data_IF_749443777127
#
_entry.id   IF_749443777127
#
_cell.length_a   1.000
_cell.length_b   1.000
_cell.length_c   1.000
_cell.angle_alpha   90.00
_cell.angle_beta   90.00
_cell.angle_gamma   90.00
#
_symmetry.space_group_name_H-M   'P 1'
#
loop_
_entity.id
_entity.type
_entity.pdbx_description
1 polymer ?
#
# COMPACT_ATOMS: atom_id res chain seq x y z
N UNK A 1 -2.32 -0.57 11.92
CA UNK A 1 -3.17 -1.04 10.94
C UNK A 1 -5.20 -0.94 11.40
N UNK A 2 -5.66 -1.04 10.87
CA UNK A 2 -7.34 -0.96 10.78
C UNK A 2 -8.05 0.46 10.44
N UNK A 3 -9.11 0.71 9.94
CA UNK A 3 -9.39 1.84 10.04
C UNK A 3 -9.61 3.39 10.75
N UNK A 4 -8.26 3.96 11.11
CA UNK A 4 -8.29 4.73 11.82
C UNK A 4 -8.18 6.06 11.79
N UNK A 5 -8.06 7.05 12.78
CA UNK A 5 -8.55 9.03 12.01
C UNK A 5 -7.30 9.49 11.03
N UNK A 6 -6.22 8.91 11.03
CA UNK A 6 -5.33 9.26 9.94
C UNK A 6 -6.02 8.66 8.47
N UNK A 7 -6.63 7.54 8.30
CA UNK A 7 -6.95 6.52 7.10
C UNK A 7 -8.13 7.39 6.45
N UNK A 8 -8.93 7.54 7.59
CA UNK A 8 -10.09 8.62 7.66
C UNK A 8 -10.01 9.91 6.95
N UNK A 9 -9.13 10.24 7.47
CA UNK A 9 -8.68 11.63 6.39
C UNK A 9 -8.12 11.81 5.24
N UNK A 10 -7.23 10.68 5.32
CA UNK A 10 -6.74 10.29 3.64
C UNK A 10 -7.66 9.37 2.90
N UNK A 11 -8.81 9.30 3.44
CA UNK A 11 -10.18 9.16 2.37
C UNK A 11 -10.87 9.83 2.06
N UNK A 12 -11.08 11.16 2.94
CA UNK A 12 -12.03 12.38 3.18
C UNK A 12 -11.04 12.98 1.85
N UNK A 13 -9.17 13.21 1.86
CA UNK A 13 -9.24 14.09 0.75
C UNK A 13 -9.08 13.17 -1.13
N UNK A 14 -9.10 11.84 -1.03
CA UNK A 14 -9.89 10.94 -1.94
C UNK A 14 -10.85 11.90 -2.54
N UNK A 15 -11.77 11.59 -1.26
CA UNK A 15 -13.72 12.23 -1.90
C UNK A 15 -13.33 13.91 -2.38
N UNK A 16 -12.19 14.54 -1.32
CA UNK A 16 -12.17 16.10 -2.27
C UNK A 16 -12.03 16.14 -3.23
N UNK A 17 -11.03 15.18 -3.70
CA UNK A 17 -10.54 15.01 -5.10
C UNK A 17 -11.28 13.98 -6.43
N UNK A 18 -12.91 13.89 -5.76
CA UNK A 18 -13.60 13.48 -6.91
C UNK A 18 -13.86 12.06 -6.45
N UNK A 19 -12.99 11.27 -5.85
CA UNK A 19 -13.50 9.88 -6.02
C UNK A 19 -14.77 9.47 -4.64
N UNK A 20 -14.92 8.09 -5.26
CA UNK A 20 -16.14 7.12 -4.08
C UNK A 20 -14.69 6.60 -3.63
N UNK A 21 -15.03 6.29 -2.29
CA UNK A 21 -14.04 5.42 -1.53
C UNK A 21 -14.43 4.30 -0.97
N UNK A 22 -14.03 3.19 -0.75
CA UNK A 22 -14.35 2.18 -0.43
C UNK A 22 -13.59 1.39 1.04
N UNK A 23 -13.46 1.97 2.05
CA UNK A 23 -12.83 1.14 2.84
C UNK A 23 -13.01 0.03 3.87
N UNK A 24 -13.08 -0.78 3.50
CA UNK A 24 -12.80 -2.65 4.05
C UNK A 24 -12.63 -2.20 5.22
N UNK A 25 -13.37 -2.76 6.32
CA UNK A 25 -12.92 -3.05 7.80
C UNK A 25 -12.29 -4.53 7.80
N UNK A 26 -11.07 -4.62 7.15
CA UNK A 26 -10.27 -5.89 7.79
C UNK A 26 -9.61 -5.95 9.11
N UNK A 27 -9.35 -5.00 9.96
CA UNK A 27 -9.04 -4.98 11.63
C UNK A 27 -9.72 -4.01 12.42
N UNK A 28 -9.71 -4.56 13.37
CA UNK A 28 -10.08 -3.54 14.56
C UNK A 28 -11.89 -3.07 14.23
N UNK A 29 -11.88 -2.06 14.79
CA UNK A 29 -13.39 -1.05 15.18
C UNK A 29 -12.72 0.36 14.02
N UNK A 30 -13.34 0.56 13.03
CA UNK A 30 -13.29 1.46 12.21
C UNK A 30 -13.50 2.78 13.27
N UNK A 31 -12.53 3.59 13.22
CA UNK A 31 -12.80 5.07 14.09
C UNK A 31 -11.85 4.74 15.27
N UNK A 32 -11.14 3.61 15.67
CA UNK A 32 -10.55 3.44 16.76
C UNK A 32 -9.03 4.46 16.96
N UNK A 33 -8.54 5.34 17.55
CA UNK A 33 -7.16 6.12 17.45
C UNK A 33 -6.49 4.19 17.69
N UNK A 34 -5.13 5.00 16.97
CA UNK A 34 -3.97 3.76 16.89
C UNK A 34 -3.16 3.95 18.52
N UNK A 35 -3.38 2.31 19.13
CA UNK A 35 -2.43 2.62 20.18
C UNK A 35 -1.44 0.92 20.04
N UNK A 36 -0.71 1.13 21.13
CA UNK A 36 0.23 -0.49 21.12
C UNK A 36 -0.37 -1.37 21.54
N UNK A 37 -1.40 -1.38 22.04
CA UNK A 37 -2.81 -2.72 22.21
C UNK A 37 -2.69 -3.16 20.94
N UNK A 38 -3.76 -2.24 20.15
CA UNK A 38 -4.46 -2.43 19.41
C UNK A 38 -3.60 -3.04 17.62
N UNK A 39 -2.33 -2.54 18.27
CA UNK A 39 -1.57 -2.66 17.10
C UNK A 39 -0.86 -4.03 16.87
N UNK A 40 -0.46 -4.51 18.11
CA UNK A 40 -0.02 -5.87 18.56
C UNK A 40 -1.46 -6.92 18.17
N UNK A 41 -2.50 -6.91 19.00
CA UNK A 41 -3.38 -7.19 18.87
C UNK A 41 -3.50 -7.94 17.33
N UNK A 42 -3.82 -6.71 16.39
CA UNK A 42 -3.82 -6.60 15.11
C UNK A 42 -2.80 -7.72 14.14
N UNK A 43 -1.31 -7.58 14.48
CA UNK A 43 -0.48 -8.14 14.16
C UNK A 43 -0.37 -9.58 14.18
N UNK A 44 -1.28 -9.71 15.95
CA UNK A 44 -1.11 -11.58 16.38
C UNK A 44 -2.18 -11.76 15.37
N UNK A 45 -3.28 -11.54 14.88
CA UNK A 45 -4.53 -11.86 14.40
C UNK A 45 -3.91 -12.15 13.32
N UNK A 46 -3.32 -11.39 12.15
CA UNK A 46 -2.57 -11.63 11.26
C UNK A 46 -1.17 -12.88 10.96
N UNK A 47 -0.96 -12.83 11.38
CA UNK A 47 0.16 -14.00 12.15
C UNK A 47 -0.80 -15.00 12.13
N UNK A 48 -2.49 -15.17 13.15
CA UNK A 48 -2.47 -16.73 13.34
C UNK A 48 -3.97 -16.92 12.57
N UNK A 49 -4.72 -15.74 11.88
CA UNK A 49 -6.10 -16.10 11.09
C UNK A 49 -5.65 -16.47 9.70
N UNK A 50 -6.39 -17.67 9.26
CA UNK A 50 -6.09 -18.17 8.09
C UNK A 50 -6.53 -17.29 7.07
N UNK A 51 -7.31 -16.46 7.20
CA UNK A 51 -7.24 -15.31 6.03
C UNK A 51 -6.74 -14.69 5.90
N UNK A 52 -5.30 -14.29 6.58
CA UNK A 52 -4.22 -13.18 6.79
C UNK A 52 -3.10 -13.79 6.58
N UNK A 53 -2.89 -15.25 6.87
CA UNK A 53 -2.17 -16.03 6.26
C UNK A 53 -1.17 -15.77 5.32
N UNK A 54 -0.01 -14.87 5.30
CA UNK A 54 1.21 -14.41 4.30
C UNK A 54 2.15 -15.24 4.62
N UNK A 55 2.66 -16.44 3.83
CA UNK A 55 4.08 -16.80 3.43
C UNK A 55 4.53 -16.16 2.59
N UNK A 56 6.20 -16.03 2.78
CA UNK A 56 6.63 -14.99 1.95
C UNK A 56 6.35 -14.92 0.18
N UNK A 57 6.00 -16.20 -0.20
CA UNK A 57 5.19 -16.57 -1.71
C UNK A 57 3.93 -16.74 -1.77
N UNK A 58 3.13 -16.43 -1.25
CA UNK A 58 1.79 -16.96 -1.49
C UNK A 58 0.44 -15.65 -1.17
N UNK A 59 -0.42 -15.40 -2.07
CA UNK A 59 -0.87 -14.61 -2.23
C UNK A 59 -1.81 -14.57 -0.95
N UNK A 60 -2.67 -13.83 -0.16
CA UNK A 60 -3.48 -13.98 0.96
C UNK A 60 -4.96 -14.09 0.86
N UNK A 61 -5.68 -15.09 1.26
CA UNK A 61 -6.80 -15.21 0.70
C UNK A 61 -7.81 -14.50 0.86
N UNK A 62 -7.60 -13.17 1.55
CA UNK A 62 -8.26 -11.92 2.03
C UNK A 62 -8.07 -11.48 0.51
N UNK A 63 -6.90 -11.23 -0.28
CA UNK A 63 -6.87 -10.70 -1.41
C UNK A 63 -7.70 -11.30 -2.32
N UNK A 64 -8.00 -12.29 -2.44
CA UNK A 64 -9.15 -12.56 -3.59
C UNK A 64 -10.20 -12.34 -2.99
N UNK A 65 -10.85 -11.97 -2.24
CA UNK A 65 -12.15 -11.01 -1.84
C UNK A 65 -12.07 -9.67 -2.34
N UNK A 66 -10.97 -8.79 -1.86
CA UNK A 66 -10.70 -7.41 -2.18
C UNK A 66 -10.51 -7.21 -3.55
N UNK A 67 -10.24 -8.42 -4.57
CA UNK A 67 -10.64 -8.34 -6.05
C UNK A 67 -11.45 -7.91 -6.52
N UNK A 68 -12.52 -9.41 -6.03
CA UNK A 68 -14.26 -8.94 -5.93
C UNK A 68 -14.70 -7.80 -5.70
N UNK A 69 -14.33 -7.46 -4.63
CA UNK A 69 -14.78 -5.77 -4.28
C UNK A 69 -14.08 -4.85 -5.02
N UNK A 70 -13.43 -5.02 -5.52
CA UNK A 70 -12.27 -3.84 -6.93
C UNK A 70 -13.43 -3.88 -7.92
N UNK A 71 -13.96 -5.32 -8.45
CA UNK A 71 -14.55 -5.34 -9.60
C UNK A 71 -16.28 -5.06 -9.20
N UNK A 72 -16.64 -5.27 -8.38
CA UNK A 72 -18.15 -4.76 -7.66
C UNK A 72 -17.84 -3.48 -8.03
N UNK A 73 -17.24 -2.57 -7.01
CA UNK A 73 -16.84 -1.07 -7.36
C UNK A 73 -16.69 -0.39 -8.29
N UNK A 74 -16.08 -0.98 -9.13
CA UNK A 74 -15.84 -0.37 -10.59
C UNK A 74 -17.22 -0.87 -11.15
N UNK A 75 -17.65 -1.95 -11.36
CA UNK A 75 -19.26 -2.26 -11.61
C UNK A 75 -20.70 -0.84 -11.18
N UNK A 76 -20.28 -0.73 -10.29
CA UNK A 76 -21.24 0.60 -8.90
C UNK A 76 -20.74 1.63 -9.73
N UNK A 77 -19.50 2.01 -9.66
CA UNK A 77 -19.17 3.37 -9.59
C UNK A 77 -18.55 3.81 -11.40
N UNK A 78 -18.94 2.65 -12.39
CA UNK A 78 -18.08 3.08 -13.91
C UNK A 78 -16.71 3.77 -13.51
N UNK A 79 -16.72 4.66 -15.01
CA UNK A 79 -15.36 5.27 -15.25
C UNK A 79 -14.47 4.01 -15.91
N UNK A 80 -12.67 4.52 -16.32
CA UNK A 80 -11.99 3.46 -16.71
C UNK A 80 -11.48 1.78 -15.78
N UNK A 81 -11.77 2.47 -14.36
CA UNK A 81 -11.37 1.10 -13.58
C UNK A 81 -11.29 1.76 -12.03
N UNK A 82 -10.45 1.06 -11.11
CA UNK A 82 -10.39 1.57 -10.04
C UNK A 82 -8.91 1.60 -9.29
N UNK A 83 -8.58 3.09 -8.60
CA UNK A 83 -7.45 2.66 -7.70
C UNK A 83 -7.86 1.86 -6.38
N UNK A 84 -6.66 1.06 -5.98
CA UNK A 84 -6.26 0.69 -4.27
C UNK A 84 -4.98 0.94 -3.70
N UNK A 85 -5.16 1.40 -2.12
CA UNK A 85 -4.54 2.08 -2.06
C UNK A 85 -4.10 1.03 -0.36
N UNK A 86 -3.16 -0.03 -0.67
CA UNK A 86 -2.26 -0.58 0.32
C UNK A 86 -1.37 0.13 1.15
N UNK A 87 -1.37 0.36 2.45
CA UNK A 87 -0.39 1.01 3.49
C UNK A 87 0.03 -0.18 4.56
N UNK A 88 1.10 -0.13 4.96
CA UNK A 88 1.55 -1.24 5.79
C UNK A 88 1.79 -2.64 5.22
N UNK A 89 1.19 -3.29 6.05
CA UNK A 89 0.78 -4.81 5.88
C UNK A 89 -0.42 -4.77 5.01
N UNK A 90 -1.38 -4.14 4.84
CA UNK A 90 -2.29 -4.18 3.83
C UNK A 90 -1.75 -3.61 2.03
N UNK A 91 -0.49 -3.21 2.27
CA UNK A 91 0.20 -2.55 0.92
C UNK A 91 0.83 -4.22 -0.32
N UNK A 92 1.01 -5.21 0.99
CA UNK A 92 0.66 -6.57 0.01
C UNK A 92 -0.52 -6.94 -0.41
N UNK A 93 -1.26 -6.31 0.38
CA UNK A 93 -3.06 -7.12 -0.48
C UNK A 93 -3.08 -6.12 -1.58
N UNK A 94 -2.78 -4.16 -1.65
CA UNK A 94 -2.68 -3.90 -2.89
C UNK A 94 -2.26 -4.25 -3.79
N UNK A 95 -1.40 -4.59 -3.96
CA UNK A 95 -0.27 -5.46 -4.72
C UNK A 95 -0.92 -6.40 -5.52
N UNK A 96 -1.29 -7.46 -4.63
CA UNK A 96 -1.87 -8.44 -4.97
C UNK A 96 -3.81 -8.49 -5.86
N UNK A 97 -3.96 -7.60 -5.50
CA UNK A 97 -5.35 -6.48 -6.56
C UNK A 97 -4.36 -6.30 -7.21
N UNK A 98 -3.46 -6.03 -8.18
CA UNK A 98 -3.25 -5.22 -9.18
C UNK A 98 -3.39 -7.16 -10.14
N UNK A 99 -3.74 -7.80 -9.96
CA UNK A 99 -3.91 -9.48 -10.58
C UNK A 99 -5.01 -9.03 -11.65
N UNK A 100 -5.97 -8.19 -10.61
CA UNK A 100 -7.51 -8.14 -11.36
C UNK A 100 -7.98 -6.96 -11.89
N UNK A 101 -7.94 -7.03 -13.18
CA UNK A 101 -8.26 -6.36 -14.44
C UNK A 101 -8.76 -4.59 -14.31
N UNK A 102 -9.67 -4.50 -13.57
CA UNK A 102 -10.07 -3.41 -12.97
C UNK A 102 -9.47 -2.24 -12.53
N UNK A 103 -8.50 -2.87 -11.90
CA UNK A 103 -7.32 -1.98 -11.05
C UNK A 103 -6.46 -2.05 -11.94
N UNK A 104 -5.85 -0.57 -11.81
CA UNK A 104 -5.46 0.41 -12.87
C UNK A 104 -4.22 1.01 -12.09
N UNK A 105 -4.81 1.40 -10.83
CA UNK A 105 -3.43 2.21 -10.40
C UNK A 105 -3.88 1.37 -8.67
N UNK A 106 -2.50 0.56 -9.08
CA UNK A 106 -2.30 -0.01 -7.39
C UNK A 106 -1.23 0.74 -6.64
N UNK A 107 -1.52 1.24 -5.56
CA UNK A 107 -0.85 2.44 -4.74
C UNK A 107 -0.04 0.98 -3.36
N UNK A 108 1.15 1.15 -3.10
CA UNK A 108 1.88 0.28 -1.84
C UNK A 108 2.54 0.96 -1.53
N UNK A 109 2.25 1.89 -0.17
CA UNK A 109 2.44 2.47 0.79
C UNK A 109 3.02 1.74 1.81
N UNK A 110 4.46 1.79 2.17
CA UNK A 110 5.08 1.14 3.18
C UNK A 110 4.80 0.14 3.49
N UNK A 111 4.91 -1.45 2.67
CA UNK A 111 4.23 -2.42 2.09
C UNK A 111 5.41 -3.34 3.63
N UNK A 112 4.81 -3.79 4.34
CA UNK A 112 5.00 -4.55 5.49
C UNK A 112 4.66 -5.93 5.47
N UNK A 113 5.50 -7.39 5.89
CA UNK A 113 4.73 -8.12 6.12
C UNK A 113 5.43 -8.49 7.48
N UNK A 114 5.24 -9.15 8.21
CA UNK A 114 5.08 -9.84 9.61
C UNK A 114 6.38 -10.47 9.61
N UNK A 115 7.19 -10.01 10.32
CA UNK A 115 8.64 -10.43 10.92
C UNK A 115 9.60 -10.80 9.81
N UNK A 116 10.04 -9.31 9.40
CA UNK A 116 11.16 -9.14 8.44
C UNK A 116 12.35 -9.70 8.72
N UNK A 117 12.60 -11.12 9.30
CA UNK A 117 13.98 -11.48 10.06
C UNK A 117 14.86 -11.72 9.16
N UNK A 118 14.75 -12.57 8.08
CA UNK A 118 15.38 -13.05 6.98
C UNK A 118 15.69 -12.16 5.74
N UNK A 119 16.89 -12.49 5.09
CA UNK A 119 16.46 -11.59 3.83
C UNK A 119 15.75 -11.90 2.62
N UNK A 120 15.56 -13.10 2.83
CA UNK A 120 14.22 -13.85 1.90
C UNK A 120 12.73 -13.23 2.20
N UNK A 121 12.35 -13.19 3.24
CA UNK A 121 11.32 -12.19 4.19
C UNK A 121 11.40 -10.65 4.05
N UNK A 122 12.42 -9.94 3.95
CA UNK A 122 12.66 -9.02 3.60
C UNK A 122 12.46 -8.47 2.31
N UNK A 123 12.81 -9.48 1.20
CA UNK A 123 12.66 -8.68 -0.17
C UNK A 123 11.66 -9.52 -0.55
N UNK A 124 10.46 -10.37 0.12
CA UNK A 124 9.39 -10.88 -0.49
C UNK A 124 8.14 -9.90 -0.16
N UNK A 125 7.40 -9.89 -1.61
CA UNK A 125 6.53 -9.52 -2.04
C UNK A 125 4.84 -9.95 -1.49
N UNK A 126 5.06 -11.34 -0.70
CA UNK A 126 4.15 -11.72 -0.34
C UNK A 126 2.83 -12.17 -1.51
N UNK A 127 3.08 -12.54 -2.73
CA UNK A 127 2.50 -13.26 -3.92
C UNK A 127 2.86 -14.43 -4.34
N UNK A 128 1.73 -15.12 -5.02
CA UNK A 128 2.40 -16.20 -5.14
C UNK A 128 2.75 -15.89 -6.77
N UNK A 129 3.36 -17.21 -7.37
CA UNK A 129 4.18 -17.18 -8.46
C UNK A 129 3.25 -16.47 -10.01
N UNK A 130 2.02 -17.32 -9.99
CA UNK A 130 1.68 -16.59 -10.82
C UNK A 130 0.73 -15.54 -10.62
N UNK A 131 0.12 -14.94 -9.46
CA UNK A 131 -0.10 -13.88 -9.65
C UNK A 131 1.02 -12.61 -9.83
N UNK A 132 2.24 -13.17 -9.15
CA UNK A 132 3.20 -12.17 -9.98
C UNK A 132 3.59 -12.60 -11.07
N UNK A 133 3.62 -13.20 -11.97
CA UNK A 133 3.78 -13.27 -13.28
C UNK A 133 2.32 -12.61 -14.53
N UNK A 134 1.30 -12.62 -13.47
CA UNK A 134 0.38 -12.10 -14.05
C UNK A 134 0.31 -10.14 -13.76
N UNK A 135 0.98 -9.72 -13.09
CA UNK A 135 1.62 -8.56 -12.53
C UNK A 135 2.83 -7.90 -13.44
N UNK A 136 3.34 -8.84 -13.50
CA UNK A 136 4.27 -8.91 -14.80
C UNK A 136 3.73 -8.41 -16.13
N UNK A 137 3.01 -9.81 -16.62
CA UNK A 137 2.40 -9.34 -18.10
C UNK A 137 1.97 -7.69 -18.07
N UNK A 138 0.75 -7.52 -16.83
CA UNK A 138 0.18 -6.34 -16.47
C UNK A 138 0.97 -4.75 -16.59
N UNK A 139 2.29 -5.36 -16.77
CA UNK A 139 3.22 -3.86 -16.31
C UNK A 139 4.25 -3.37 -17.80
N UNK A 140 3.88 -5.31 -18.52
CA UNK A 140 4.21 -4.83 -20.08
C UNK A 140 3.05 -4.50 -21.03
N UNK A 141 1.99 -4.28 -20.25
CA UNK A 141 0.63 -3.62 -21.05
C UNK A 141 0.25 -2.80 -20.58
N UNK A 142 0.99 -1.82 -19.95
CA UNK A 142 0.80 -0.52 -19.24
C UNK A 142 0.59 -0.20 -18.20
N UNK A 143 0.10 -1.31 -17.38
CA UNK A 143 0.06 -1.57 -15.42
C UNK A 143 1.45 -0.97 -14.97
N UNK A 144 1.12 0.66 -13.95
CA UNK A 144 1.95 1.12 -13.64
C UNK A 144 1.88 0.93 -11.80
N UNK A 145 2.79 0.73 -10.74
CA UNK A 145 2.67 1.02 -9.39
C UNK A 145 3.53 1.39 -8.67
N UNK A 146 2.83 2.60 -7.93
CA UNK A 146 3.31 3.63 -6.78
C UNK A 146 3.65 3.34 -5.76
N UNK A 147 4.85 3.05 -5.40
CA UNK A 147 5.57 2.73 -4.19
C UNK A 147 5.62 3.95 -3.19
N UNK A 148 5.56 3.73 -1.94
CA UNK A 148 5.99 4.68 -0.68
C UNK A 148 6.68 4.22 0.34
N UNK A 149 7.79 4.53 0.37
CA UNK A 149 8.97 4.06 1.71
C UNK A 149 9.44 5.25 2.74
N UNK A 150 9.40 5.04 3.98
CA UNK A 150 10.91 6.14 4.59
C UNK A 150 11.97 5.05 4.47
N UNK A 151 13.43 5.79 4.35
CA UNK A 151 14.97 5.15 3.99
C UNK A 151 14.98 4.07 4.96
N UNK A 152 14.53 4.57 6.14
CA UNK A 152 15.39 4.28 7.51
C UNK A 152 13.90 3.25 7.96
N UNK A 153 13.08 2.96 7.34
CA UNK A 153 11.78 1.84 7.72
C UNK A 153 12.31 0.81 7.57
N UNK A 154 12.50 -0.18 9.01
CA UNK A 154 12.79 -1.40 9.38
C UNK A 154 11.76 -1.98 8.98
N UNK A 155 10.35 -1.90 8.59
CA UNK A 155 8.87 -2.37 9.02
C UNK A 155 8.70 -2.81 7.10
N UNK A 156 9.05 -1.82 6.21
CA UNK A 156 9.57 -1.68 4.82
C UNK A 156 10.90 -2.04 4.43
N UNK A 157 11.54 -2.67 4.60
CA UNK A 157 13.16 -2.94 4.18
C UNK A 157 13.14 -2.66 2.62
N UNK A 158 14.35 -1.71 2.64
CA UNK A 158 14.76 -1.33 0.71
C UNK A 158 14.71 -2.38 0.07
N UNK A 159 14.98 -3.72 0.58
CA UNK A 159 15.55 -5.22 -0.69
C UNK A 159 13.69 -5.05 -0.91
N UNK A 160 12.93 -5.01 -0.30
CA UNK A 160 11.17 -5.41 -0.74
C UNK A 160 11.02 -4.31 -2.41
N UNK A 161 12.01 -2.76 -1.78
CA UNK A 161 11.52 -1.93 -3.09
C UNK A 161 12.41 -2.22 -4.08
N UNK A 162 13.70 -2.52 -4.05
CA UNK A 162 14.62 -3.30 -5.13
C UNK A 162 14.20 -4.39 -5.51
N UNK A 163 13.59 -5.24 -5.20
CA UNK A 163 12.45 -6.41 -5.64
C UNK A 163 11.79 -6.23 -6.27
N UNK A 164 10.38 -5.36 -6.42
CA UNK A 164 9.46 -4.10 -6.74
C UNK A 164 10.59 -4.17 -8.32
N UNK A 165 11.22 -2.98 -7.68
CA UNK A 165 12.41 -2.15 -9.54
C UNK A 165 12.73 -3.45 -10.15
N UNK A 166 13.19 -4.68 -9.91
CA UNK A 166 14.18 -5.27 -10.10
C UNK A 166 12.73 -6.18 -11.09
N UNK A 167 11.42 -6.56 -10.49
CA UNK A 167 10.11 -7.25 -10.93
C UNK A 167 10.03 -6.38 -12.08
N UNK A 168 9.28 -5.14 -11.62
CA UNK A 168 8.23 -4.14 -12.67
C UNK A 168 9.25 -3.15 -13.49
N UNK A 169 10.58 -3.38 -13.37
CA UNK A 169 11.30 -2.49 -14.03
C UNK A 169 10.56 -0.63 -13.95
N UNK A 170 10.60 -0.43 -15.18
CA UNK A 170 9.97 1.64 -15.72
C UNK A 170 8.17 1.48 -14.64
N UNK A 171 8.07 0.53 -14.72
CA UNK A 171 6.46 0.04 -14.29
C UNK A 171 6.41 0.11 -12.73
N UNK A 172 7.13 0.50 -11.77
CA UNK A 172 7.53 0.78 -10.67
C UNK A 172 8.19 2.29 -10.02
N UNK A 173 6.96 2.90 -9.94
CA UNK A 173 7.62 4.21 -9.83
C UNK A 173 7.37 4.24 -7.93
N UNK A 174 8.75 3.87 -7.69
CA UNK A 174 8.90 4.13 -5.99
C UNK A 174 9.45 5.24 -5.55
N UNK A 175 8.78 5.83 -4.68
CA UNK A 175 9.31 7.11 -4.37
C UNK A 175 9.76 7.13 -2.48
N UNK A 176 11.15 7.15 -2.42
CA UNK A 176 12.38 6.79 -0.95
C UNK A 176 12.18 7.96 -0.49
N UNK A 177 11.75 8.20 0.87
CA UNK A 177 11.75 9.77 1.51
C UNK A 177 12.66 9.40 2.67
N UNK A 178 13.78 9.91 2.57
CA UNK A 178 14.82 10.22 3.47
C UNK A 178 14.25 10.23 4.68
N UNK A 179 14.83 9.42 5.74
CA UNK A 179 14.61 9.59 7.58
C UNK A 179 15.49 9.17 7.89
N UNK A 180 16.72 9.34 7.20
CA UNK A 180 18.27 9.02 8.06
C UNK A 180 18.62 10.37 9.06
N UNK A 181 19.46 9.61 9.56
CA UNK A 181 19.53 10.70 11.12
C UNK A 181 20.20 12.02 10.41
N UNK A 182 20.03 12.64 10.80
CA UNK A 182 20.17 14.16 10.36
C UNK A 182 19.37 15.05 9.09
N UNK A 183 18.57 14.09 8.37
CA UNK A 183 17.98 14.32 7.39
C UNK A 183 17.18 15.96 7.02
N UNK A 184 17.31 16.90 6.26
CA UNK A 184 16.76 18.07 5.96
C UNK A 184 15.46 18.14 7.00
N UNK A 185 14.44 17.36 7.31
CA UNK A 185 13.16 17.43 7.28
C UNK A 185 12.78 17.27 8.81
N UNK A 186 14.02 16.30 9.84
CA UNK A 186 13.98 15.78 10.27
C UNK A 186 13.16 14.58 11.06
N UNK A 187 12.51 14.12 9.80
CA UNK A 187 11.69 12.90 9.56
C UNK A 187 12.40 11.98 10.87
N UNK A 188 11.41 11.23 11.69
CA UNK A 188 12.53 9.93 12.49
C UNK A 188 12.56 8.93 11.84
N UNK A 189 13.73 8.25 12.26
CA UNK A 189 14.10 7.03 11.64
C UNK A 189 13.27 6.40 11.85
N UNK A 190 12.27 6.33 12.87
CA UNK A 190 11.10 5.02 13.01
C UNK A 190 10.05 5.57 12.17
N UNK A 191 9.82 6.84 11.42
CA UNK A 191 8.67 6.54 10.81
C UNK A 191 8.40 5.73 9.63
N UNK A 192 6.97 5.55 9.71
CA UNK A 192 6.20 4.62 9.10
C UNK A 192 5.34 5.18 8.23
N UNK A 193 4.56 5.55 8.33
CA UNK A 193 3.28 5.95 7.58
C UNK A 193 2.51 6.94 6.75
N UNK A 194 3.83 7.10 5.86
CA UNK A 194 4.15 8.02 4.96
C UNK A 194 2.25 9.08 4.72
N UNK A 195 1.52 7.98 4.28
CA UNK A 195 0.11 8.63 4.26
C UNK A 195 -0.40 9.01 5.52
N UNK A 196 -0.31 8.90 6.53
CA UNK A 196 -0.96 8.94 7.98
C UNK A 196 -0.59 9.68 9.31
N UNK A 197 -0.14 8.92 9.78
CA UNK A 197 0.57 9.11 11.28
C UNK A 197 1.95 9.80 11.02
N UNK A 198 2.97 10.04 9.95
CA UNK A 198 4.11 10.38 9.56
C UNK A 198 3.51 11.93 8.36
N UNK A 199 2.32 12.17 8.16
CA UNK A 199 2.36 12.90 6.98
C UNK A 199 2.57 13.89 7.60
N UNK A 200 3.64 15.40 7.37
CA UNK A 200 3.50 16.20 7.18
C UNK A 200 2.57 17.05 6.30
N UNK A 201 1.89 18.12 6.38
CA UNK A 201 0.91 18.32 5.58
C UNK A 201 1.39 19.94 5.00
N UNK A 202 2.83 20.63 5.28
CA UNK A 202 3.18 21.91 4.95
C UNK A 202 4.12 21.67 3.54
N UNK A 203 3.89 22.60 2.62
CA UNK A 203 4.47 22.97 1.46
C UNK A 203 6.01 23.02 1.52
N UNK A 204 6.05 21.86 0.28
CA UNK A 204 7.55 21.89 0.24
C UNK A 204 8.18 20.54 1.31
N UNK A 205 7.41 20.42 2.14
CA UNK A 205 7.57 18.86 2.62
C UNK A 205 7.17 17.58 2.13
N UNK A 206 8.31 16.51 1.66
CA UNK A 206 8.35 15.43 1.18
C UNK A 206 7.16 14.47 1.47
N UNK A 207 6.79 14.25 2.65
CA UNK A 207 5.35 13.52 2.60
C UNK A 207 4.09 14.19 2.14
N UNK A 208 4.03 15.30 1.98
CA UNK A 208 3.20 15.99 1.33
C UNK A 208 3.37 15.97 -0.22
N UNK A 209 4.39 16.05 -0.66
CA UNK A 209 4.76 16.04 -2.30
C UNK A 209 4.53 14.41 -2.60
N UNK A 210 4.87 13.22 -1.51
CA UNK A 210 4.56 11.94 -1.76
C UNK A 210 2.71 12.14 -1.65
N UNK A 211 2.13 12.43 -0.98
CA UNK A 211 0.37 12.54 -0.75
C UNK A 211 0.06 13.20 -2.49
N UNK A 212 0.58 14.33 -2.85
CA UNK A 212 0.15 14.92 -3.77
C UNK A 212 0.64 14.24 -5.40
N UNK A 213 1.41 13.21 -5.06
CA UNK A 213 2.11 12.37 -6.54
C UNK A 213 0.81 11.05 -6.40
N UNK A 214 0.29 10.59 -5.19
CA UNK A 214 -0.98 9.58 -5.20
C UNK A 214 -1.97 10.05 -5.78
N UNK A 215 -2.22 11.06 -5.84
CA UNK A 215 -3.40 11.76 -5.69
C UNK A 215 -3.11 12.22 -7.55
N UNK A 216 -2.53 12.66 -7.99
CA UNK A 216 -2.01 12.67 -9.50
C UNK A 216 -1.52 11.45 -10.38
N UNK A 217 -1.70 10.17 -9.33
CA UNK A 217 -1.21 8.99 -9.86
C UNK A 217 -2.23 8.06 -10.39
N UNK A 218 -3.35 8.45 -9.22
CA UNK A 218 -4.69 8.26 -9.35
C UNK A 218 -5.36 8.69 -10.67
N UNK A 219 -4.99 10.37 -10.51
CA UNK A 219 -6.17 11.18 -12.00
C UNK A 219 -5.61 10.69 -13.45
N UNK A 220 -3.87 10.23 -12.98
CA UNK A 220 -3.26 9.98 -14.48
C UNK A 220 -3.85 8.81 -15.31
N UNK A 221 -4.11 7.72 -14.11
CA UNK A 221 -4.88 6.27 -14.25
C UNK A 221 -6.50 6.31 -14.61
N UNK A 222 -7.27 7.12 -13.76
CA UNK A 222 -8.72 6.62 -13.58
C UNK A 222 -9.50 8.09 -14.47
N UNK A 223 -8.68 9.02 -14.65
CA UNK A 223 -9.26 10.21 -15.58
C UNK A 223 -9.20 10.80 -16.81
N UNK A 224 -7.96 8.99 -17.07
CA UNK A 224 -8.04 9.64 -18.70
C UNK A 224 -8.81 8.98 -19.78
#
# INVERSE_FOLDING_TARGET
PGIHPGVIEFARRLVRAGYSVYLPSLFGRPGQPLSVGTTVRSVLRVCVAREFTILANRTSPVAHWLRVLAAHAHAECGGPGVGVVGMCFTGGFALAMAVEPSVLAPVVSQPGLPAPLTARKRAALGLDPDDLATIKKRARHGLCVLGLRFSADKGCPAERFETLRRTLGDSFDGIEIDSSPGNPFGIPSRAHAVLTVDLVDEPGHPTRAALERVIAFLNERLNS
#
